data_IF_534368115513
#
_entry.id   IF_534368115513
#
_cell.length_a   1.000
_cell.length_b   1.000
_cell.length_c   1.000
_cell.angle_alpha   90.00
_cell.angle_beta   90.00
_cell.angle_gamma   90.00
#
_symmetry.space_group_name_H-M   'P 1'
#
loop_
_entity.id
_entity.type
_entity.pdbx_description
1 polymer ?
#
# COMPACT_ATOMS: atom_id res chain seq x y z
N UNK A 1 -1.47 16.47 -29.14
CA UNK A 1 -0.26 16.03 -29.70
C UNK A 1 0.34 15.22 -29.25
N UNK A 2 1.43 14.47 -30.05
CA UNK A 2 1.93 13.37 -29.98
C UNK A 2 3.25 13.74 -29.13
N UNK A 3 3.91 15.22 -29.56
CA UNK A 3 4.63 15.86 -29.33
C UNK A 3 4.96 16.12 -28.01
N UNK A 4 3.59 16.48 -27.42
CA UNK A 4 3.22 17.09 -25.99
C UNK A 4 3.31 15.92 -24.87
N UNK A 5 2.30 14.88 -25.35
CA UNK A 5 2.53 13.49 -24.33
C UNK A 5 3.75 12.56 -24.73
N UNK A 6 4.54 13.11 -25.01
CA UNK A 6 6.38 12.51 -24.87
C UNK A 6 6.51 13.48 -24.18
N UNK A 7 6.75 14.79 -24.32
CA UNK A 7 7.33 15.55 -23.42
C UNK A 7 6.56 15.84 -21.94
N UNK A 8 5.36 15.53 -21.75
CA UNK A 8 4.94 15.43 -20.29
C UNK A 8 5.67 13.66 -19.73
N UNK A 9 5.85 12.81 -20.63
CA UNK A 9 5.79 11.91 -20.19
C UNK A 9 7.64 11.61 -19.73
N UNK A 10 8.22 12.25 -20.54
CA UNK A 10 10.12 12.74 -19.84
C UNK A 10 9.53 13.30 -18.37
N UNK A 11 8.83 13.82 -18.07
CA UNK A 11 8.93 14.54 -16.68
C UNK A 11 8.48 13.47 -15.71
N UNK A 12 8.00 12.21 -15.83
CA UNK A 12 7.42 11.18 -15.28
C UNK A 12 8.38 9.89 -15.33
N UNK A 13 8.89 9.33 -16.75
CA UNK A 13 9.39 8.48 -17.18
C UNK A 13 10.54 8.68 -17.66
N UNK A 14 11.09 7.37 -17.69
CA UNK A 14 12.77 6.98 -18.49
C UNK A 14 12.44 6.26 -19.95
N UNK A 15 12.79 6.66 -20.97
CA UNK A 15 12.92 5.93 -22.23
C UNK A 15 13.28 4.85 -22.42
N UNK A 16 12.93 3.52 -22.14
CA UNK A 16 14.20 2.33 -22.37
C UNK A 16 14.60 2.28 -23.90
N UNK A 17 16.11 2.28 -23.81
CA UNK A 17 17.00 1.41 -24.79
C UNK A 17 16.40 0.53 -25.86
N UNK A 18 16.07 0.48 -27.17
CA UNK A 18 15.67 -0.06 -27.86
C UNK A 18 13.92 -0.37 -28.01
N UNK A 19 13.33 0.05 -27.13
CA UNK A 19 11.81 -0.22 -27.03
C UNK A 19 11.14 1.26 -26.96
N UNK A 20 9.88 1.29 -27.48
CA UNK A 20 8.68 2.33 -27.69
C UNK A 20 8.37 2.40 -26.22
N UNK A 21 9.13 1.97 -25.20
CA UNK A 21 8.31 1.82 -23.60
C UNK A 21 8.90 3.01 -22.61
N UNK A 22 8.18 3.36 -22.26
CA UNK A 22 8.40 4.06 -20.72
C UNK A 22 8.30 3.31 -19.17
N UNK A 23 9.76 3.48 -18.61
CA UNK A 23 9.66 3.29 -17.01
C UNK A 23 9.02 4.42 -16.46
N UNK A 24 8.06 4.19 -15.83
CA UNK A 24 7.77 5.15 -15.13
C UNK A 24 8.39 5.24 -13.94
N UNK A 25 9.17 6.12 -12.90
CA UNK A 25 10.53 6.19 -11.98
C UNK A 25 10.88 7.64 -11.98
N UNK A 26 11.81 7.46 -11.19
CA UNK A 26 12.82 8.54 -11.11
C UNK A 26 13.09 9.60 -12.25
N UNK A 27 12.60 10.95 -12.42
CA UNK A 27 12.74 11.35 -13.54
C UNK A 27 14.19 11.71 -13.49
N UNK A 28 15.01 11.33 -14.61
CA UNK A 28 16.39 12.27 -14.91
C UNK A 28 16.49 13.71 -15.09
N UNK A 29 15.43 14.28 -14.42
CA UNK A 29 15.74 15.88 -14.04
C UNK A 29 16.46 15.91 -13.09
N UNK A 30 17.34 16.21 -13.34
CA UNK A 30 18.16 17.24 -12.68
C UNK A 30 17.48 18.68 -11.92
N UNK A 31 16.52 18.73 -11.31
CA UNK A 31 16.16 19.54 -10.35
C UNK A 31 16.86 20.06 -9.11
N UNK A 32 17.67 21.02 -9.95
CA UNK A 32 18.80 21.92 -8.71
C UNK A 32 18.69 22.54 -7.27
N UNK A 33 16.98 21.83 -6.97
CA UNK A 33 16.52 21.63 -5.45
C UNK A 33 16.10 20.85 -4.93
N UNK A 34 16.72 20.36 -3.85
CA UNK A 34 16.40 19.33 -2.56
C UNK A 34 17.21 18.00 -2.88
N UNK A 35 18.31 17.86 -2.42
CA UNK A 35 19.05 16.81 -2.56
C UNK A 35 18.57 15.56 -1.23
N UNK A 36 17.67 15.95 -0.84
CA UNK A 36 16.85 15.04 0.43
C UNK A 36 15.95 14.15 -0.58
N UNK A 37 16.35 13.05 -1.39
CA UNK A 37 15.33 11.57 -2.27
C UNK A 37 14.09 11.83 -1.66
N UNK A 38 13.33 12.37 -2.27
CA UNK A 38 11.94 12.15 -2.20
C UNK A 38 11.44 11.03 -3.23
N UNK A 39 10.94 9.82 -2.49
CA UNK A 39 10.58 9.03 -3.57
C UNK A 39 9.66 9.34 -4.36
N UNK A 40 9.94 8.86 -5.99
CA UNK A 40 9.21 9.20 -6.49
C UNK A 40 7.41 8.46 -6.00
N UNK A 41 6.54 8.52 -6.48
CA UNK A 41 5.18 8.06 -6.18
C UNK A 41 4.11 9.10 -6.56
N UNK A 42 2.86 8.18 -6.69
CA UNK A 42 1.57 9.06 -6.93
C UNK A 42 1.58 10.51 -6.42
N UNK A 43 2.14 10.74 -5.63
CA UNK A 43 1.81 12.45 -5.03
C UNK A 43 3.05 13.37 -5.59
N UNK A 44 3.81 12.92 -6.10
CA UNK A 44 4.79 13.11 -6.72
C UNK A 44 4.26 13.87 -8.22
N UNK A 45 3.31 12.63 -8.73
CA UNK A 45 2.60 12.87 -9.84
C UNK A 45 1.29 13.87 -9.75
N UNK A 46 0.23 13.88 -8.59
CA UNK A 46 -0.48 14.58 -8.52
C UNK A 46 -0.30 16.05 -7.63
N UNK A 47 1.01 16.32 -7.49
CA UNK A 47 1.43 17.40 -7.36
C UNK A 47 2.74 18.55 -8.50
N UNK A 48 2.67 17.67 -9.65
CA UNK A 48 2.90 18.33 -10.61
C UNK A 48 2.60 19.15 -11.11
N UNK A 49 3.18 20.53 -12.07
CA UNK A 49 2.25 21.39 -12.98
C UNK A 49 2.67 21.34 -13.89
N UNK A 50 1.22 20.83 -14.97
CA UNK A 50 1.45 20.70 -16.24
C UNK A 50 0.85 21.67 -17.21
N UNK A 51 0.67 22.67 -16.36
CA UNK A 51 -0.24 24.02 -16.60
C UNK A 51 0.53 24.88 -17.98
N UNK A 52 1.91 24.41 -18.51
CA UNK A 52 2.67 24.68 -19.51
C UNK A 52 2.25 24.02 -21.00
N UNK A 53 1.52 22.77 -20.73
CA UNK A 53 1.43 21.25 -21.77
C UNK A 53 -0.21 21.00 -22.28
N UNK A 54 -0.67 21.55 -21.10
CA UNK A 54 -2.61 21.34 -21.13
C UNK A 54 -3.27 22.78 -20.60
N UNK A 55 -4.27 22.24 -20.75
CA UNK A 55 -5.63 23.00 -19.92
C UNK A 55 -5.60 21.98 -18.45
N UNK A 56 -6.30 22.61 -17.49
CA UNK A 56 -6.79 21.98 -16.01
C UNK A 56 -8.14 20.79 -16.61
N UNK A 57 -8.32 20.86 -17.47
CA UNK A 57 -9.47 19.40 -17.16
C UNK A 57 -8.71 18.05 -17.82
N UNK A 58 -7.58 18.68 -18.96
CA UNK A 58 -6.88 17.59 -19.32
C UNK A 58 -5.46 17.29 -18.43
N UNK A 59 -4.82 18.60 -17.35
CA UNK A 59 -3.91 17.91 -16.58
C UNK A 59 -4.73 16.98 -15.48
N UNK A 60 -5.98 17.12 -15.07
CA UNK A 60 -6.37 16.21 -14.30
C UNK A 60 -6.62 15.03 -15.00
N UNK A 61 -7.17 14.56 -16.04
CA UNK A 61 -7.27 13.40 -16.38
C UNK A 61 -5.50 12.54 -17.28
N UNK A 62 -4.79 13.46 -17.22
CA UNK A 62 -3.39 12.55 -17.50
C UNK A 62 -2.91 11.94 -15.91
N UNK A 63 -3.21 13.18 -15.12
CA UNK A 63 -2.68 12.76 -13.66
C UNK A 63 -3.42 11.39 -13.30
N UNK A 64 -4.56 11.33 -13.21
CA UNK A 64 -5.30 10.06 -13.12
C UNK A 64 -4.43 9.26 -14.11
N UNK A 65 -4.47 9.41 -15.03
CA UNK A 65 -4.10 8.22 -15.86
C UNK A 65 -2.38 7.88 -15.86
N UNK A 66 -1.66 8.33 -15.21
CA UNK A 66 -0.45 8.12 -14.82
C UNK A 66 0.11 7.62 -13.60
N UNK A 67 -0.89 8.11 -12.45
CA UNK A 67 -1.53 7.48 -11.61
C UNK A 67 -1.83 5.92 -11.37
N UNK A 68 -2.99 5.60 -12.15
CA UNK A 68 -3.34 4.28 -13.09
C UNK A 68 -1.80 3.39 -13.30
N UNK A 69 -1.86 3.83 -14.04
CA UNK A 69 -0.22 3.64 -14.59
C UNK A 69 0.78 3.22 -13.65
N UNK A 70 1.04 3.92 -12.69
CA UNK A 70 2.27 3.81 -11.84
C UNK A 70 1.69 3.08 -10.40
N UNK A 71 0.57 2.99 -10.59
CA UNK A 71 -0.35 1.89 -10.13
C UNK A 71 -0.08 0.68 -9.83
N UNK A 72 -0.40 -0.03 -11.41
CA UNK A 72 -0.02 -1.25 -12.29
C UNK A 72 1.35 -1.90 -12.40
N UNK A 73 1.35 -2.32 -11.30
CA UNK A 73 2.57 -2.83 -11.37
C UNK A 73 2.48 -4.17 -9.88
N UNK A 74 3.57 -5.27 -10.29
CA UNK A 74 3.46 -6.65 -9.43
C UNK A 74 4.60 -6.60 -8.17
N UNK A 75 5.40 -5.69 -8.47
CA UNK A 75 6.61 -5.33 -7.93
C UNK A 75 7.13 -3.85 -7.36
N UNK A 76 7.62 -3.85 -6.25
CA UNK A 76 7.78 -2.37 -5.58
C UNK A 76 8.66 -2.09 -4.95
N UNK A 77 9.40 -1.75 -5.65
CA UNK A 77 11.44 -1.37 -5.08
C UNK A 77 11.44 -0.53 -3.67
N UNK A 78 11.56 -1.10 -2.96
CA UNK A 78 11.76 -0.40 -1.66
C UNK A 78 12.78 0.10 -1.18
N UNK A 79 14.12 -0.17 -1.67
CA UNK A 79 15.58 0.27 -1.37
C UNK A 79 16.48 -0.25 -3.05
N UNK A 80 17.37 0.12 -3.27
CA UNK A 80 18.29 -0.26 -4.62
C UNK A 80 18.31 -1.73 -4.46
N UNK A 81 17.92 -2.53 -5.71
CA UNK A 81 17.57 -4.04 -5.92
C UNK A 81 16.82 -4.62 -4.91
N UNK A 82 16.03 -3.90 -3.82
CA UNK A 82 15.61 -4.44 -2.98
C UNK A 82 13.25 -4.29 -3.60
N UNK A 83 13.30 -5.68 -3.80
CA UNK A 83 11.69 -5.75 -4.26
C UNK A 83 11.06 -6.14 -2.95
N UNK A 84 9.73 -5.95 -2.97
CA UNK A 84 8.60 -6.41 -2.31
C UNK A 84 6.98 -6.34 -3.67
N UNK A 85 6.02 -7.42 -2.92
CA UNK A 85 4.91 -7.42 -4.01
C UNK A 85 4.25 -6.07 -3.86
N UNK A 86 3.53 -5.43 -4.49
CA UNK A 86 2.76 -4.96 -4.65
C UNK A 86 1.54 -5.23 -3.88
N UNK A 87 0.77 -4.69 -3.16
CA UNK A 87 -0.48 -4.88 -2.23
C UNK A 87 -1.57 -5.21 -3.56
N UNK A 88 -1.40 -5.06 -4.77
CA UNK A 88 -2.76 -5.64 -5.84
C UNK A 88 -1.85 -5.86 -6.51
N UNK A 89 -0.99 -6.76 -6.44
CA UNK A 89 0.03 -7.23 -7.89
C UNK A 89 -0.61 -8.12 -8.58
N UNK A 90 -1.44 -9.21 -7.85
CA UNK A 90 -2.54 -9.77 -8.87
C UNK A 90 -3.64 -9.25 -9.45
N UNK A 91 -3.74 -8.40 -9.64
CA UNK A 91 -4.26 -7.45 -10.30
C UNK A 91 -3.73 -6.40 -11.38
N UNK A 92 -1.94 -6.79 -11.35
CA UNK A 92 -1.51 -6.58 -12.55
C UNK A 92 -1.10 -6.68 -13.78
N UNK A 93 -0.98 -6.02 -14.95
CA UNK A 93 -1.35 -6.41 -16.41
C UNK A 93 -0.29 -7.62 -16.36
N UNK A 94 0.91 -7.00 -15.82
CA UNK A 94 2.46 -7.68 -15.46
C UNK A 94 2.42 -9.25 -15.00
N UNK A 95 1.23 -9.15 -13.83
CA UNK A 95 1.02 -10.45 -13.13
C UNK A 95 0.20 -11.24 -14.29
N UNK A 96 -0.69 -10.79 -14.92
CA UNK A 96 -1.94 -11.24 -15.79
C UNK A 96 -0.79 -11.85 -16.92
N UNK A 97 0.07 -11.56 -17.63
CA UNK A 97 1.01 -11.71 -18.41
C UNK A 97 1.71 -13.17 -18.11
N UNK A 98 1.98 -13.26 -17.05
CA UNK A 98 2.83 -14.25 -16.36
C UNK A 98 2.33 -16.00 -16.86
N UNK A 99 2.71 -16.79 -17.27
CA UNK A 99 2.39 -18.31 -16.95
C UNK A 99 2.03 -18.46 -15.61
N UNK A 100 1.49 -19.93 -15.42
CA UNK A 100 1.00 -20.35 -14.35
C UNK A 100 2.63 -20.87 -13.79
N UNK A 101 2.86 -21.57 -13.82
CA UNK A 101 4.45 -21.75 -13.37
C UNK A 101 5.15 -20.46 -12.92
N UNK A 102 5.25 -19.61 -13.84
CA UNK A 102 5.85 -18.04 -13.22
C UNK A 102 4.87 -17.48 -11.69
N UNK A 103 4.36 -18.01 -11.96
CA UNK A 103 2.86 -17.41 -10.89
C UNK A 103 3.14 -17.75 -10.00
N UNK A 104 2.74 -19.27 -9.83
CA UNK A 104 3.20 -20.29 -8.59
C UNK A 104 4.44 -20.43 -8.04
N UNK A 105 5.76 -20.10 -8.80
CA UNK A 105 7.10 -19.70 -8.47
C UNK A 105 6.94 -18.11 -7.52
N UNK A 106 6.45 -17.33 -8.42
CA UNK A 106 6.45 -16.07 -7.35
C UNK A 106 5.37 -16.13 -6.47
N UNK A 107 4.41 -16.42 -6.48
CA UNK A 107 3.38 -16.66 -5.11
C UNK A 107 3.79 -17.29 -4.17
N UNK A 108 4.76 -18.34 -4.32
CA UNK A 108 5.85 -19.27 -3.17
C UNK A 108 6.19 -18.27 -2.58
N UNK A 109 7.17 -17.16 -3.49
CA UNK A 109 8.28 -16.88 -3.04
C UNK A 109 7.53 -15.40 -1.49
N UNK A 110 6.74 -15.14 -2.15
CA UNK A 110 5.78 -13.97 -1.80
C UNK A 110 5.09 -14.34 -0.24
N UNK A 111 4.57 -15.76 -0.07
CA UNK A 111 4.56 -16.16 0.67
C UNK A 111 5.16 -16.53 2.00
N UNK A 112 6.74 -17.17 1.74
CA UNK A 112 7.83 -17.27 2.56
C UNK A 112 8.36 -15.71 2.83
N UNK A 113 8.18 -14.28 2.20
CA UNK A 113 8.81 -13.25 2.74
C UNK A 113 7.82 -13.09 3.52
N UNK A 114 6.17 -13.27 3.62
CA UNK A 114 5.39 -12.67 4.57
C UNK A 114 5.20 -13.50 5.42
N UNK A 115 5.80 -14.91 5.66
CA UNK A 115 6.11 -15.62 7.17
C UNK A 115 6.96 -15.26 7.63
N UNK A 116 8.05 -14.87 7.00
CA UNK A 116 9.60 -13.95 7.69
C UNK A 116 9.01 -12.81 8.34
N UNK A 117 8.46 -12.09 7.54
CA UNK A 117 8.11 -10.64 8.15
C UNK A 117 7.01 -10.70 9.43
N UNK A 118 6.29 -11.46 8.97
CA UNK A 118 5.37 -11.39 9.99
C UNK A 118 5.48 -12.41 11.59
N UNK A 119 7.22 -12.78 11.34
CA UNK A 119 7.88 -13.54 12.48
C UNK A 119 8.71 -12.75 13.41
N UNK A 120 8.91 -11.50 11.97
CA UNK A 120 10.19 -10.55 12.68
C UNK A 120 9.13 -9.24 13.65
N UNK A 121 7.56 -9.07 12.73
CA UNK A 121 6.79 -8.30 13.27
C UNK A 121 6.63 -8.58 14.56
N UNK A 122 6.32 -10.08 14.73
CA UNK A 122 5.62 -10.81 16.06
C UNK A 122 6.44 -10.73 17.09
N UNK A 123 7.59 -10.66 17.03
CA UNK A 123 8.60 -10.34 18.03
C UNK A 123 8.75 -9.03 18.23
N UNK A 124 9.13 -8.05 17.19
CA UNK A 124 9.45 -6.23 17.55
C UNK A 124 8.14 -6.38 18.53
N UNK A 125 6.95 -6.80 17.92
CA UNK A 125 5.84 -5.86 18.67
C UNK A 125 5.59 -6.68 19.87
N UNK A 126 5.84 -7.43 20.25
CA UNK A 126 5.78 -8.36 21.47
C UNK A 126 6.97 -7.56 22.97
N UNK A 127 8.24 -7.20 22.21
CA UNK A 127 8.67 -6.90 22.81
C UNK A 127 8.60 -5.06 23.28
N UNK A 128 8.39 -4.64 22.10
CA UNK A 128 7.86 -2.74 22.37
C UNK A 128 6.31 -2.87 22.90
N UNK A 129 5.34 -3.60 22.98
CA UNK A 129 3.90 -3.56 23.38
C UNK A 129 4.23 -4.08 24.50
N UNK A 130 5.35 -5.18 24.90
CA UNK A 130 5.25 -5.41 26.49
C UNK A 130 5.87 -4.67 27.44
N UNK A 131 6.74 -3.69 27.35
CA UNK A 131 7.35 -2.74 27.80
C UNK A 131 6.15 -1.61 28.05
N UNK A 132 5.55 -0.56 27.16
CA UNK A 132 4.55 -0.18 26.89
C UNK A 132 3.40 -1.12 27.92
N UNK A 133 3.09 -1.62 27.72
CA UNK A 133 1.68 -2.69 29.08
C UNK A 133 2.39 -1.99 30.15
N UNK A 134 3.74 -2.63 30.25
CA UNK A 134 4.36 -2.74 31.80
C UNK A 134 4.36 -1.64 32.61
N UNK A 135 4.65 -0.34 31.73
CA UNK A 135 4.43 0.98 32.73
C UNK A 135 3.55 1.77 32.81
N UNK A 136 2.48 1.09 32.65
CA UNK A 136 1.34 1.46 32.82
C UNK A 136 0.04 0.76 33.65
N UNK A 137 -0.81 0.88 34.25
CA UNK A 137 -2.31 0.54 35.00
C UNK A 137 -3.22 0.55 33.87
N UNK A 138 -3.01 1.51 32.70
CA UNK A 138 -3.85 1.54 31.62
C UNK A 138 -4.11 0.43 31.13
N UNK A 139 -5.39 0.08 30.27
CA UNK A 139 -5.54 -0.75 29.46
C UNK A 139 -5.69 -0.45 28.32
N UNK A 140 -4.29 -0.66 27.61
CA UNK A 140 -4.81 0.55 26.51
C UNK A 140 -5.30 -0.37 24.89
N UNK A 141 -6.21 0.41 24.40
CA UNK A 141 -6.70 -0.09 22.76
C UNK A 141 -5.75 0.40 21.87
N UNK A 142 -5.77 -0.56 20.83
CA UNK A 142 -4.83 -0.27 19.54
C UNK A 142 -5.89 -0.15 18.49
N UNK A 143 -5.58 0.61 17.41
CA UNK A 143 -6.23 0.77 15.97
C UNK A 143 -5.90 -0.18 15.14
N UNK A 144 -6.37 -1.58 15.28
CA UNK A 144 -5.92 -2.67 14.20
C UNK A 144 -6.94 -2.40 12.99
N UNK A 145 -7.41 -1.66 12.99
CA UNK A 145 -8.39 -1.54 11.60
C UNK A 145 -7.22 -1.81 9.75
N UNK A 146 -7.91 -1.82 9.70
CA UNK A 146 -7.33 -2.28 7.78
C UNK A 146 -6.94 -3.47 8.02
N UNK A 147 -5.86 -3.91 6.98
CA UNK A 147 -4.96 -4.86 6.48
C UNK A 147 -3.78 -4.78 7.42
N UNK A 148 -3.85 -5.40 8.86
CA UNK A 148 -2.39 -5.86 8.88
C UNK A 148 -1.74 -7.32 8.90
N UNK A 149 -0.82 -7.57 9.74
CA UNK A 149 -0.03 -8.36 9.63
C UNK A 149 -0.65 -9.55 10.50
N UNK A 150 -0.95 -11.16 9.85
CA UNK A 150 -1.82 -12.34 11.15
C UNK A 150 -0.98 -12.11 12.46
N UNK A 151 0.29 -12.15 12.48
CA UNK A 151 0.10 -11.81 13.87
C UNK A 151 -0.38 -10.88 15.02
N UNK A 152 -0.76 -9.94 14.21
CA UNK A 152 -1.81 -8.93 15.27
C UNK A 152 -2.36 -8.99 16.30
N UNK A 153 -3.77 -9.74 15.65
CA UNK A 153 -4.84 -10.38 17.37
C UNK A 153 -3.71 -11.31 17.69
N UNK A 154 -2.97 -12.04 17.47
CA UNK A 154 -2.47 -13.13 18.36
C UNK A 154 -1.43 -12.25 19.27
N UNK A 155 -0.90 -11.12 18.68
CA UNK A 155 0.35 -10.24 19.99
C UNK A 155 -0.41 -9.55 20.66
N UNK A 156 -2.34 -8.85 19.97
CA UNK A 156 -2.40 -8.44 20.94
C UNK A 156 -3.47 -9.16 22.25
N UNK A 157 -3.98 -9.75 22.29
CA UNK A 157 -4.83 -10.82 23.02
C UNK A 157 -3.86 -11.21 24.09
N UNK A 158 -2.50 -11.88 23.87
CA UNK A 158 -1.59 -12.12 24.02
C UNK A 158 -1.03 -10.86 25.56
N UNK A 159 -0.91 -10.05 25.11
CA UNK A 159 -0.54 -8.50 25.95
C UNK A 159 -1.62 -7.73 26.37
N UNK A 160 -3.05 -8.36 26.21
CA UNK A 160 -4.00 -7.76 27.03
C UNK A 160 -4.61 -6.86 26.75
N UNK A 161 -4.36 -6.20 25.16
CA UNK A 161 -4.52 -4.78 24.12
C UNK A 161 -5.67 -5.10 23.46
N UNK A 162 -6.61 -4.35 23.68
CA UNK A 162 -7.87 -4.10 23.16
C UNK A 162 -7.69 -3.63 21.90
N UNK A 163 -8.81 -4.47 20.99
CA UNK A 163 -9.04 -4.46 19.59
C UNK A 163 -10.13 -3.01 19.34
N UNK A 164 -9.96 -2.28 18.35
CA UNK A 164 -10.91 -1.22 17.96
C UNK A 164 -11.93 -2.03 17.16
N UNK A 165 -13.21 -1.99 17.31
CA UNK A 165 -14.51 -2.28 16.54
C UNK A 165 -15.41 -1.48 15.99
N UNK A 166 -15.15 -0.88 14.75
CA UNK A 166 -15.92 0.38 14.05
C UNK A 166 -17.69 -0.31 13.44
N UNK A 167 -18.03 -0.77 13.94
CA UNK A 167 -19.28 -1.25 13.96
C UNK A 167 -20.18 -0.93 12.17
N UNK A 168 -19.82 0.28 11.57
CA UNK A 168 -20.05 0.94 9.94
C UNK A 168 -18.78 0.13 9.18
N UNK A 169 -17.50 -0.53 9.86
CA UNK A 169 -16.62 -1.03 9.23
C UNK A 169 -16.56 -2.70 9.25
N UNK A 170 -17.26 -3.16 10.43
CA UNK A 170 -17.39 -4.55 10.65
C UNK A 170 -18.37 -5.19 9.58
N UNK A 171 -18.06 -5.51 8.92
CA UNK A 171 -18.86 -6.25 7.22
C UNK A 171 -18.40 -7.52 6.77
N UNK A 172 -19.12 -8.21 6.60
CA UNK A 172 -18.57 -10.00 5.81
C UNK A 172 -18.60 -9.30 4.16
N UNK A 173 -17.35 -8.68 4.16
CA UNK A 173 -16.96 -7.76 2.66
C UNK A 173 -16.69 -8.89 1.66
N UNK A 174 -16.99 -10.39 1.76
CA UNK A 174 -16.97 -11.16 0.23
C UNK A 174 -18.37 -11.71 -0.04
N UNK A 175 -19.62 -11.46 0.60
CA UNK A 175 -20.91 -11.46 0.84
C UNK A 175 -21.73 -10.73 0.35
N UNK A 176 -22.54 -10.72 -0.88
CA UNK A 176 -23.50 -10.16 -1.45
C UNK A 176 -24.49 -9.27 -0.20
N UNK A 177 -24.28 -7.69 -0.58
CA UNK A 177 -25.12 -6.87 0.30
C UNK A 177 -24.46 -6.48 1.92
N UNK A 178 -23.00 -7.26 1.52
CA UNK A 178 -21.62 -6.45 2.67
C UNK A 178 -22.70 -6.78 3.95
N UNK A 179 -23.34 -7.89 4.59
CA UNK A 179 -24.41 -7.84 6.16
C UNK A 179 -22.99 -7.29 7.42
N UNK A 180 -23.78 -7.18 8.28
CA UNK A 180 -22.81 -6.57 9.52
C UNK A 180 -22.07 -8.06 10.14
N UNK A 181 -21.35 -8.03 10.91
CA UNK A 181 -20.43 -9.12 11.43
C UNK A 181 -21.76 -8.72 12.87
N UNK A 182 -22.09 -9.88 13.38
CA UNK A 182 -22.67 -10.40 14.10
C UNK A 182 -22.02 -9.60 15.43
N UNK A 183 -22.82 -9.28 16.43
CA UNK A 183 -21.81 -8.73 17.58
C UNK A 183 -21.31 -10.28 18.58
N UNK A 184 -21.88 -10.95 18.36
CA UNK A 184 -21.16 -12.02 19.09
C UNK A 184 -20.14 -12.81 18.35
N UNK A 185 -19.79 -12.26 17.38
CA UNK A 185 -18.58 -12.89 16.72
C UNK A 185 -17.39 -11.36 16.68
N UNK A 186 -18.06 -10.81 17.57
CA UNK A 186 -16.56 -9.61 18.33
C UNK A 186 -15.90 -10.06 18.80
N UNK A 187 -14.08 -10.32 18.83
CA UNK A 187 -13.32 -10.05 19.92
C UNK A 187 -13.93 -9.93 21.47
N UNK A 188 -13.60 -10.84 22.57
CA UNK A 188 -13.97 -9.81 23.98
C UNK A 188 -13.47 -8.91 24.31
N UNK A 189 -12.13 -9.03 24.20
CA UNK A 189 -11.16 -7.92 24.26
C UNK A 189 -10.88 -7.09 22.68
N UNK A 190 -12.13 -5.94 23.35
CA UNK A 190 -12.30 -5.10 21.89
C UNK A 190 -12.93 -3.78 22.71
N UNK A 191 -12.76 -2.40 22.12
CA UNK A 191 -13.64 -1.54 22.14
C UNK A 191 -14.32 -1.37 20.75
N UNK A 192 -15.63 -1.40 21.28
CA UNK A 192 -16.61 -1.00 19.95
C UNK A 192 -17.01 0.24 20.35
N UNK A 193 -17.16 1.06 18.78
CA UNK A 193 -17.99 2.00 18.81
C UNK A 193 -19.01 2.21 17.71
N UNK A 194 -19.80 2.84 17.34
CA UNK A 194 -20.40 3.44 15.80
C UNK A 194 -19.65 3.42 14.92
N UNK A 195 -19.14 4.45 15.24
CA UNK A 195 -18.01 5.36 14.52
C UNK A 195 -17.02 6.42 14.56
N UNK A 196 -15.89 6.67 13.93
CA UNK A 196 -14.96 7.37 14.37
C UNK A 196 -14.43 8.82 13.90
N UNK A 197 -13.74 9.51 13.89
CA UNK A 197 -13.67 10.86 13.73
C UNK A 197 -13.49 11.18 11.72
N UNK A 198 -12.68 9.77 11.11
CA UNK A 198 -12.71 9.41 9.69
C UNK A 198 -13.46 8.71 8.95
N UNK A 199 -14.65 8.56 9.88
CA UNK A 199 -16.33 7.73 8.91
C UNK A 199 -16.96 8.51 8.64
#
# INVERSE_FOLDING_TARGET
>A
NHDTAHEILTLFATKLPNEELWLLGKPSIKSKQDSKSKSFGSATIAKADLSEYCNIDSEARIKEALIKFWSNRTLIEISKGKYVPSWIYSQSTSWSSLNEAEKEKLSKLFSELSKKENKTWEKSATEILSELTSCTKMIPCGEDLGVGFECVPRVMKKLGILGLRVVRWCRVWDKEGQPYVPFEEYEPLSVCTTSVHDS
#
